data_IF_537659352654
#
_entry.id   IF_537659352654
#
_cell.length_a   1.000
_cell.length_b   1.000
_cell.length_c   1.000
_cell.angle_alpha   90.00
_cell.angle_beta   90.00
_cell.angle_gamma   90.00
#
_symmetry.space_group_name_H-M   'P 1'
#
loop_
_entity.id
_entity.type
_entity.pdbx_description
1 polymer ?
#
# COMPACT_ATOMS: atom_id res chain seq x y z
N UNK A 1 1.13 7.74 -12.26
CA UNK A 1 -0.09 6.84 -11.61
C UNK A 1 -1.45 7.49 -11.20
N UNK A 2 -1.84 8.44 -11.81
CA UNK A 2 -3.51 8.86 -11.43
C UNK A 2 -4.34 7.75 -12.19
N UNK A 3 -3.75 7.12 -13.13
CA UNK A 3 -4.95 5.94 -14.52
C UNK A 3 -5.21 4.42 -13.27
N UNK A 4 -4.02 4.24 -12.70
CA UNK A 4 -3.34 3.24 -12.11
C UNK A 4 -4.56 2.96 -10.85
N UNK A 5 -4.24 4.35 -10.19
CA UNK A 5 -4.80 4.04 -8.53
C UNK A 5 -6.60 4.30 -9.18
N UNK A 6 -7.01 4.90 -10.21
CA UNK A 6 -8.18 4.70 -10.59
C UNK A 6 -8.99 3.56 -10.70
N UNK A 7 -8.14 2.76 -11.49
CA UNK A 7 -8.74 1.66 -11.77
C UNK A 7 -8.74 0.58 -10.58
N UNK A 8 -8.00 0.62 -9.85
CA UNK A 8 -7.37 -0.06 -8.35
C UNK A 8 -9.01 0.21 -7.21
N UNK A 9 -8.92 1.59 -7.37
CA UNK A 9 -10.18 2.46 -7.31
C UNK A 9 -11.46 2.10 -6.73
N UNK A 10 -11.67 1.56 -8.36
CA UNK A 10 -13.19 1.09 -8.79
C UNK A 10 -13.08 -0.66 -8.94
N UNK A 11 -12.07 -1.02 -8.86
CA UNK A 11 -12.23 -2.53 -8.65
C UNK A 11 -11.51 -3.25 -7.92
N UNK A 12 -12.08 -3.57 -6.48
CA UNK A 12 -11.39 -4.15 -5.66
C UNK A 12 -10.96 -5.73 -5.74
N UNK A 13 -11.94 -6.14 -7.02
CA UNK A 13 -11.47 -7.63 -7.35
C UNK A 13 -10.01 -8.00 -7.39
N UNK A 14 -9.07 -6.95 -8.31
CA UNK A 14 -7.64 -6.63 -8.44
C UNK A 14 -6.79 -7.33 -7.47
N UNK A 15 -7.02 -6.58 -5.79
CA UNK A 15 -6.52 -7.13 -4.74
C UNK A 15 -5.95 -5.68 -4.13
N UNK A 16 -6.40 -4.72 -4.53
CA UNK A 16 -5.94 -3.88 -3.57
C UNK A 16 -6.69 -3.07 -2.67
N UNK A 17 -6.85 -3.04 -1.51
CA UNK A 17 -7.32 -3.48 -0.41
C UNK A 17 -7.99 -1.74 -0.22
N UNK A 18 -6.39 -0.95 -0.07
CA UNK A 18 -6.57 0.70 -0.10
C UNK A 18 -5.03 1.30 -0.53
N UNK A 19 -5.38 2.93 -0.52
CA UNK A 19 -3.68 3.21 -0.71
C UNK A 19 -3.74 4.93 0.15
N UNK A 20 -2.63 5.15 0.15
CA UNK A 20 -2.53 6.28 0.77
C UNK A 20 -1.62 7.35 -0.21
N UNK A 21 -1.93 8.69 -0.81
CA UNK A 21 -0.82 9.00 -1.27
C UNK A 21 -0.24 10.29 -0.57
N UNK A 22 0.87 10.09 -0.05
CA UNK A 22 1.74 10.94 0.93
C UNK A 22 2.53 12.38 0.00
N UNK A 23 2.45 13.39 -0.03
CA UNK A 23 3.03 14.24 -0.53
C UNK A 23 4.35 14.87 0.33
N UNK A 24 5.09 14.58 0.19
CA UNK A 24 6.45 15.07 0.46
C UNK A 24 7.07 16.64 -0.16
N UNK A 25 7.97 17.16 -0.09
CA UNK A 25 8.34 18.47 0.02
C UNK A 25 9.32 18.46 -1.12
N UNK A 26 9.56 16.94 -1.50
CA UNK A 26 10.59 16.89 -2.85
C UNK A 26 9.61 15.51 -3.55
N UNK A 27 8.69 15.45 -4.24
CA UNK A 27 7.96 14.19 -4.41
C UNK A 27 6.75 13.73 -3.99
N UNK A 28 6.10 12.63 -4.50
CA UNK A 28 4.96 11.93 -3.95
C UNK A 28 4.96 10.34 -3.80
N UNK A 29 4.62 9.85 -2.38
CA UNK A 29 5.13 8.89 -2.04
C UNK A 29 3.35 8.02 -2.20
N UNK A 30 3.23 6.72 -2.84
CA UNK A 30 2.25 5.94 -2.67
C UNK A 30 2.28 4.57 -1.81
N UNK A 31 1.64 4.69 -0.63
CA UNK A 31 1.76 3.44 -0.25
C UNK A 31 0.46 2.59 -0.43
N UNK A 32 0.59 1.19 -0.79
CA UNK A 32 -0.77 0.21 -1.26
C UNK A 32 -0.60 -0.57 -0.31
N UNK A 33 -2.03 -1.20 -0.02
CA UNK A 33 -1.97 -2.03 1.09
C UNK A 33 -2.57 -3.44 -0.16
N UNK A 34 -2.23 -4.84 0.29
CA UNK A 34 -2.81 -5.47 -0.70
C UNK A 34 -3.04 -7.14 -0.02
N UNK A 35 -4.56 -7.95 -0.63
CA UNK A 35 -4.49 -8.96 0.11
C UNK A 35 -3.58 -10.18 0.01
N UNK A 36 -2.85 -9.67 -0.86
CA UNK A 36 -1.86 -10.95 -1.27
C UNK A 36 -0.39 -10.49 -2.35
N UNK A 37 0.20 -11.45 -2.28
CA UNK A 37 1.15 -11.14 -3.47
C UNK A 37 1.19 -11.38 -4.52
N UNK A 38 0.24 -12.69 -4.31
CA UNK A 38 -0.19 -13.23 -6.09
C UNK A 38 -0.89 -12.04 -6.78
N UNK A 39 -1.61 -11.56 -5.94
CA UNK A 39 -2.87 -10.40 -6.91
C UNK A 39 -2.18 -9.34 -7.23
N UNK A 40 -1.31 -8.89 -5.97
CA UNK A 40 -0.25 -7.61 -6.70
C UNK A 40 0.53 -8.22 -7.58
N UNK A 41 1.49 -8.83 -8.01
CA UNK A 41 2.01 -9.50 -8.49
C UNK A 41 1.10 -9.74 -10.35
N UNK A 42 -0.41 -10.33 -10.17
CA UNK A 42 -0.68 -10.30 -11.33
C UNK A 42 -1.26 -9.22 -11.95
N UNK A 43 -1.91 -8.07 -10.91
CA UNK A 43 -1.99 -6.77 -11.75
C UNK A 43 -0.94 -6.05 -11.98
N UNK A 44 0.47 -6.62 -11.59
CA UNK A 44 1.64 -5.65 -11.97
C UNK A 44 2.09 -5.78 -13.34
N UNK A 45 1.62 -7.04 -14.21
CA UNK A 45 1.27 -7.19 -15.10
C UNK A 45 0.41 -7.13 -16.03
N UNK A 46 -0.57 -6.44 -15.76
CA UNK A 46 -2.03 -5.62 -16.50
C UNK A 46 -1.62 -4.78 -17.25
N UNK A 47 -2.14 -4.87 -18.79
CA UNK A 47 -2.07 -3.62 -19.56
C UNK A 47 -1.87 -2.44 -19.15
N UNK A 48 -2.73 -1.73 -17.98
CA UNK A 48 -2.92 -0.09 -17.64
C UNK A 48 -1.37 -0.44 -16.74
N UNK A 49 -0.97 -0.87 -16.22
CA UNK A 49 0.56 -0.64 -15.45
C UNK A 49 1.26 -1.05 -16.45
N UNK A 50 1.42 -1.99 -16.99
CA UNK A 50 2.69 -1.88 -18.34
C UNK A 50 2.63 -0.83 -19.11
N UNK A 51 1.85 -0.07 -19.11
CA UNK A 51 1.80 0.96 -20.28
C UNK A 51 2.25 2.10 -19.66
N UNK A 52 1.77 2.72 -18.34
CA UNK A 52 2.04 3.28 -17.88
C UNK A 52 3.49 3.14 -17.33
N UNK A 53 4.13 1.87 -17.10
CA UNK A 53 5.64 1.77 -16.91
C UNK A 53 6.38 2.23 -17.97
N UNK A 54 6.02 1.54 -18.66
CA UNK A 54 6.63 1.47 -20.15
C UNK A 54 6.83 3.52 -20.78
N UNK A 55 6.07 4.06 -20.86
CA UNK A 55 6.10 5.57 -20.51
C UNK A 55 7.15 6.00 -19.93
N UNK A 56 6.56 5.52 -18.14
CA UNK A 56 7.45 6.09 -17.53
C UNK A 56 9.34 5.81 -17.79
N UNK A 57 9.52 4.71 -17.48
CA UNK A 57 10.65 4.20 -17.67
C UNK A 57 11.38 4.95 -19.19
N UNK A 58 10.41 5.51 -20.44
CA UNK A 58 10.75 6.14 -22.06
C UNK A 58 11.47 7.59 -21.52
N UNK A 59 10.64 7.95 -20.76
CA UNK A 59 10.96 9.73 -20.11
C UNK A 59 12.08 9.57 -19.30
N UNK A 60 12.57 8.59 -18.33
CA UNK A 60 13.03 8.30 -17.39
C UNK A 60 14.65 8.59 -18.14
N UNK A 61 14.82 7.65 -18.97
CA UNK A 61 16.23 7.28 -19.82
C UNK A 61 16.97 8.28 -20.59
N UNK A 62 16.37 9.77 -20.29
CA UNK A 62 16.97 11.27 -20.99
C UNK A 62 17.19 12.28 -19.86
N UNK A 63 16.78 11.69 -18.62
CA UNK A 63 16.19 12.57 -17.61
C UNK A 63 16.90 12.20 -15.71
N UNK A 64 17.70 12.46 -15.26
CA UNK A 64 18.25 12.24 -14.50
C UNK A 64 17.43 13.56 -13.36
N UNK A 65 16.46 14.11 -13.54
CA UNK A 65 16.21 15.00 -12.50
C UNK A 65 14.81 14.44 -11.55
N UNK A 66 14.26 13.07 -12.28
CA UNK A 66 13.93 12.50 -11.18
C UNK A 66 14.02 10.76 -11.13
N UNK A 67 13.71 10.94 -9.29
CA UNK A 67 14.21 9.51 -8.55
C UNK A 67 13.12 9.01 -9.10
N UNK A 68 13.12 7.59 -8.65
CA UNK A 68 11.81 6.55 -8.76
C UNK A 68 12.50 5.44 -7.84
N UNK A 69 11.91 5.22 -6.67
CA UNK A 69 12.17 4.14 -5.63
C UNK A 69 10.90 2.98 -5.69
N UNK A 70 10.60 1.73 -5.46
CA UNK A 70 9.71 0.83 -5.09
C UNK A 70 10.07 0.02 -3.96
N UNK A 71 9.24 -0.48 -3.10
CA UNK A 71 9.64 -1.49 -1.70
C UNK A 71 8.51 -1.83 -1.77
N UNK A 72 8.79 -3.30 -1.52
CA UNK A 72 7.82 -4.34 -1.55
C UNK A 72 8.08 -5.19 -0.21
N UNK A 73 6.86 -5.29 0.79
CA UNK A 73 7.23 -6.14 2.00
C UNK A 73 6.04 -6.59 1.85
N UNK A 74 6.52 -8.04 2.01
CA UNK A 74 5.58 -9.00 2.56
C UNK A 74 5.28 -9.13 4.02
N UNK A 75 4.40 -9.17 4.88
CA UNK A 75 4.54 -9.45 6.20
C UNK A 75 3.03 -10.18 6.73
N UNK A 76 3.67 -11.44 6.98
CA UNK A 76 3.27 -12.54 7.86
C UNK A 76 1.67 -11.69 8.57
N UNK A 77 0.47 -11.93 8.99
CA UNK A 77 -0.37 -11.32 9.87
C UNK A 77 0.26 -11.42 11.34
N UNK A 78 1.36 -11.92 11.95
CA UNK A 78 1.94 -11.81 13.19
C UNK A 78 2.92 -11.12 13.09
N UNK A 79 3.81 -10.64 12.42
CA UNK A 79 4.99 -9.24 11.88
C UNK A 79 4.80 -7.92 11.52
N UNK A 80 3.65 -7.43 11.73
CA UNK A 80 3.14 -6.22 12.54
C UNK A 80 2.15 -5.52 13.29
N UNK A 81 2.36 -4.39 13.64
CA UNK A 81 1.59 -3.98 14.59
C UNK A 81 0.97 -2.40 14.42
N UNK A 82 -0.43 -2.10 14.47
CA UNK A 82 -0.60 -0.55 14.42
C UNK A 82 -1.83 -0.04 15.41
N UNK A 83 -1.49 1.34 15.50
CA UNK A 83 -2.62 2.13 16.57
C UNK A 83 -2.95 2.74 15.96
N UNK A 84 -3.90 3.40 16.08
CA UNK A 84 -4.74 4.53 15.48
C UNK A 84 -5.29 5.51 16.78
N UNK A 85 -4.91 6.83 17.04
CA UNK A 85 -5.61 7.73 18.33
C UNK A 85 -5.86 8.82 17.76
N UNK A 86 -7.34 9.41 17.71
CA UNK A 86 -7.83 10.65 17.39
C UNK A 86 -7.43 10.58 15.37
N UNK A 87 -7.26 9.82 14.98
CA UNK A 87 -7.08 9.59 13.93
C UNK A 87 -8.20 9.64 12.92
N UNK A 88 -8.59 9.94 11.55
CA UNK A 88 -9.36 9.25 10.49
C UNK A 88 -8.88 7.68 9.80
N UNK A 89 -9.96 6.92 9.33
CA UNK A 89 -9.30 6.04 8.71
C UNK A 89 -8.16 6.01 8.14
N UNK A 90 -7.28 5.30 8.35
CA UNK A 90 -5.43 5.61 7.88
C UNK A 90 -4.97 4.47 7.62
N UNK A 91 -3.97 4.01 6.32
CA UNK A 91 -3.07 3.03 6.56
C UNK A 91 -4.11 2.02 6.39
N UNK A 92 -3.40 0.83 7.25
CA UNK A 92 -4.00 -1.03 7.10
C UNK A 92 -5.22 -0.73 8.34
N UNK A 93 -5.36 0.19 9.30
CA UNK A 93 -6.62 0.40 9.69
C UNK A 93 -8.11 0.78 8.96
N UNK A 94 -7.78 1.54 7.72
CA UNK A 94 -8.51 1.79 6.48
C UNK A 94 -8.59 0.46 5.58
N UNK A 95 -7.72 -0.35 5.51
CA UNK A 95 -7.90 -1.19 4.39
C UNK A 95 -8.36 -2.55 5.28
N UNK A 96 -8.43 -2.76 6.26
CA UNK A 96 -9.11 -3.81 7.24
C UNK A 96 -9.84 -2.92 8.32
N UNK A 97 -10.58 -4.30 8.94
CA UNK A 97 -11.14 -3.33 10.25
C UNK A 97 -10.54 -3.34 11.50
N UNK A 98 -10.56 -2.74 12.34
CA UNK A 98 -9.70 -1.84 13.38
C UNK A 98 -10.47 -2.24 14.29
N UNK A 99 -10.01 -2.71 15.64
CA UNK A 99 -10.74 -3.30 17.11
C UNK A 99 -10.02 -2.12 18.07
N UNK A 100 -10.98 -2.34 18.89
CA UNK A 100 -10.48 -1.63 20.20
C UNK A 100 -9.63 -2.23 20.68
N UNK A 101 -9.05 -1.41 21.41
CA UNK A 101 -7.39 -1.87 22.45
C UNK A 101 -8.15 -2.63 23.58
N UNK A 102 -7.67 -3.95 24.20
CA UNK A 102 -8.12 -4.65 25.61
C UNK A 102 -7.02 -4.80 25.86
N UNK A 103 -6.88 -5.19 27.30
CA UNK A 103 -6.00 -5.62 28.16
C UNK A 103 -4.87 -6.79 27.31
N UNK A 104 -5.91 -7.56 26.23
CA UNK A 104 -4.84 -8.37 25.67
C UNK A 104 -3.84 -8.23 24.73
N UNK A 105 -4.21 -6.53 24.41
CA UNK A 105 -3.54 -5.56 23.29
C UNK A 105 -3.32 -4.67 23.59
N UNK A 106 -2.87 -4.87 24.76
CA UNK A 106 -2.22 -3.01 25.02
C UNK A 106 -1.20 -2.67 24.91
N UNK A 107 -0.40 -3.60 24.72
CA UNK A 107 1.10 -3.51 24.82
C UNK A 107 1.26 -3.86 22.96
N UNK A 108 2.70 -2.68 22.48
CA UNK A 108 2.83 -3.67 20.59
C UNK A 108 3.09 -5.27 20.93
N UNK A 109 4.23 -5.69 22.27
CA UNK A 109 4.23 -6.99 22.08
C UNK A 109 3.25 -7.89 22.11
N UNK A 110 2.53 -7.30 22.53
CA UNK A 110 0.96 -7.97 22.88
C UNK A 110 0.34 -7.86 21.59
N UNK A 111 0.24 -7.02 20.80
CA UNK A 111 -0.52 -7.13 19.56
C UNK A 111 0.09 -7.93 18.22
N UNK A 112 1.47 -7.94 18.29
CA UNK A 112 2.48 -8.67 17.58
C UNK A 112 1.85 -10.11 18.09
N UNK A 113 1.87 -11.04 18.85
CA UNK A 113 1.41 -12.33 19.12
C UNK A 113 -0.07 -12.74 18.78
N UNK A 114 -0.71 -11.58 19.06
CA UNK A 114 -2.37 -11.94 18.78
C UNK A 114 -3.06 -12.08 17.51
N UNK A 115 -2.63 -11.62 16.36
CA UNK A 115 -3.31 -11.28 15.06
C UNK A 115 -3.85 -13.53 14.81
N UNK A 116 -4.67 -13.35 15.18
CA UNK A 116 -5.22 -14.47 14.77
C UNK A 116 -6.06 -14.08 13.33
#
# INVERSE_FOLDING_TARGET
>A
MPPMLRELSKDQTLGCLSFEMLFKYRGVMIVQYWESNEKLLSYSKMPVHLKALRRFMKELKHNDAVGFYHETYNVNANQYENIYINMPAFGLGKARKSEKVSKATHTAKQRLRTQT
#
